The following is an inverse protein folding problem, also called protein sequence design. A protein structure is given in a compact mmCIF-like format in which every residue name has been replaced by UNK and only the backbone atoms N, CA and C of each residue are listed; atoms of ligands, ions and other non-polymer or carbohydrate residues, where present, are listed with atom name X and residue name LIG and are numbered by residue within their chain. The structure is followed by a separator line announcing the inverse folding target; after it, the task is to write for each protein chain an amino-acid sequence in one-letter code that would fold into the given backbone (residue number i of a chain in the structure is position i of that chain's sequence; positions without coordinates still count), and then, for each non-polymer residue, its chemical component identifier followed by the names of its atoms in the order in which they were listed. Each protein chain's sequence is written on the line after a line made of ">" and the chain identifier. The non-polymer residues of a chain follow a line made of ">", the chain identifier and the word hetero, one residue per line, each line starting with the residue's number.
data_IF_406121695984
#
_entry.id   IF_406121695984
#
_cell.length_a   1.000
_cell.length_b   1.000
_cell.length_c   1.000
_cell.angle_alpha   90.00
_cell.angle_beta   90.00
_cell.angle_gamma   90.00
#
_symmetry.space_group_name_H-M   'P 1'
#
loop_
_entity.id
_entity.type
_entity.pdbx_description
1 polymer ?
#
# COMPACT_ATOMS: atom_id res chain seq x y z
N UNK A 1 -29.59 -20.59 11.24
CA UNK A 1 -29.81 -20.41 9.59
C UNK A 1 -27.63 -21.00 9.22
N UNK A 2 -27.60 -22.26 9.30
CA UNK A 2 -25.86 -21.80 8.40
C UNK A 2 -26.11 -22.94 7.41
N UNK A 3 -25.98 -22.63 6.08
CA UNK A 3 -25.05 -22.94 5.15
C UNK A 3 -25.09 -21.89 3.81
N UNK A 4 -23.98 -22.50 3.37
CA UNK A 4 -23.70 -21.88 1.76
C UNK A 4 -22.77 -20.41 1.85
N UNK A 5 -21.38 -20.73 1.46
CA UNK A 5 -20.77 -21.17 0.04
C UNK A 5 -19.41 -21.75 0.80
N UNK A 6 -19.29 -22.96 1.18
CA UNK A 6 -18.63 -23.42 -0.24
C UNK A 6 -17.44 -23.82 -0.41
N UNK A 7 -15.82 -23.96 0.75
CA UNK A 7 -14.83 -24.44 0.46
C UNK A 7 -14.80 -25.28 1.27
N UNK A 8 -14.74 -26.43 1.09
CA UNK A 8 -14.14 -27.63 1.96
C UNK A 8 -12.73 -27.35 2.41
N UNK A 9 -12.35 -26.80 3.43
CA UNK A 9 -10.52 -26.50 3.88
C UNK A 9 -9.64 -27.13 3.41
N UNK A 10 -9.59 -28.79 2.89
CA UNK A 10 -9.05 -29.60 3.00
C UNK A 10 -8.06 -29.67 1.21
N UNK A 11 -8.34 -28.93 0.54
CA UNK A 11 -7.44 -28.58 -0.81
C UNK A 11 -6.73 -27.72 -1.01
N UNK A 12 -6.98 -26.77 -0.28
CA UNK A 12 -5.43 -25.70 -0.54
C UNK A 12 -4.30 -26.42 0.12
N UNK A 13 -4.39 -26.96 1.46
CA UNK A 13 -3.26 -27.56 2.05
C UNK A 13 -2.14 -28.67 1.00
N UNK A 14 -2.98 -29.29 -0.22
CA UNK A 14 -2.28 -29.92 -1.13
C UNK A 14 -1.43 -28.91 -2.13
N UNK A 15 -1.95 -27.85 -2.26
CA UNK A 15 -0.96 -26.92 -3.50
C UNK A 15 0.17 -26.04 -2.90
N UNK A 16 0.74 -26.55 -1.35
CA UNK A 16 1.20 -25.42 -0.59
C UNK A 16 2.22 -26.10 0.21
N UNK A 17 3.13 -26.06 0.61
CA UNK A 17 4.27 -27.03 1.44
C UNK A 17 4.34 -26.50 3.19
N UNK A 18 3.47 -25.29 3.26
CA UNK A 18 3.28 -24.80 4.41
C UNK A 18 1.87 -23.82 4.32
N UNK A 19 1.62 -23.65 5.96
CA UNK A 19 0.91 -22.53 6.11
C UNK A 19 1.87 -21.19 5.40
N UNK A 20 2.74 -20.81 5.89
CA UNK A 20 3.57 -20.15 5.33
C UNK A 20 3.55 -19.79 3.65
N UNK A 21 3.77 -20.66 3.05
CA UNK A 21 3.82 -20.95 1.62
C UNK A 21 2.53 -20.35 1.18
N UNK A 22 1.34 -20.26 1.48
CA UNK A 22 -0.48 -19.58 1.86
C UNK A 22 0.03 -18.29 1.85
N UNK A 23 0.62 -18.18 2.60
CA UNK A 23 0.98 -16.34 3.12
C UNK A 23 1.52 -15.69 2.27
N UNK A 24 2.73 -16.34 1.64
CA UNK A 24 3.88 -15.91 0.70
C UNK A 24 3.11 -16.32 -0.30
N UNK A 25 2.37 -16.49 -0.93
CA UNK A 25 2.05 -16.38 -1.98
C UNK A 25 0.75 -15.22 -2.40
N UNK A 26 -0.28 -15.08 -0.99
CA UNK A 26 -1.01 -14.10 -0.79
C UNK A 26 -0.41 -12.95 -0.50
N UNK A 27 0.84 -12.95 -0.05
CA UNK A 27 1.80 -11.54 0.10
C UNK A 27 2.04 -11.09 -1.37
N UNK A 28 2.55 -11.63 -1.81
CA UNK A 28 3.17 -11.97 -3.13
C UNK A 28 2.01 -11.20 -4.36
N UNK A 29 0.97 -11.98 -4.01
CA UNK A 29 -0.27 -11.54 -5.12
C UNK A 29 -1.07 -9.94 -4.65
N UNK A 30 -0.57 -9.88 -3.77
CA UNK A 30 -1.61 -8.14 -3.19
C UNK A 30 -0.28 -7.28 -3.40
N UNK A 31 1.05 -7.22 -3.26
CA UNK A 31 1.70 -6.43 -3.98
C UNK A 31 2.07 -6.35 -5.45
N UNK A 32 1.73 -7.70 -6.36
CA UNK A 32 1.23 -7.75 -7.71
C UNK A 32 -0.02 -6.43 -7.79
N UNK A 33 -1.23 -6.82 -7.34
CA UNK A 33 -2.13 -6.35 -7.66
C UNK A 33 -2.13 -4.54 -7.20
N UNK A 34 -1.12 -4.25 -6.29
CA UNK A 34 -0.99 -2.93 -6.60
C UNK A 34 -0.44 -2.26 -6.90
N UNK A 35 0.86 -2.84 -7.64
CA UNK A 35 1.80 -2.27 -8.23
C UNK A 35 1.28 -2.33 -9.88
N UNK A 36 0.38 -3.29 -10.36
CA UNK A 36 -0.19 -3.14 -11.48
C UNK A 36 -1.09 -1.94 -11.40
N UNK A 37 -1.70 -1.71 -10.18
CA UNK A 37 -2.84 -0.53 -10.18
C UNK A 37 -1.95 0.71 -10.38
N UNK A 38 -0.51 0.92 -9.49
CA UNK A 38 0.17 1.84 -10.06
C UNK A 38 0.21 2.28 -11.19
N UNK A 39 0.70 1.35 -11.91
CA UNK A 39 1.04 1.07 -13.52
C UNK A 39 0.49 1.55 -14.24
N UNK A 40 -0.88 0.89 -13.79
CA UNK A 40 -1.92 1.39 -14.56
C UNK A 40 -2.18 3.20 -14.80
N UNK A 41 -2.00 3.78 -13.40
CA UNK A 41 -2.25 5.01 -13.45
C UNK A 41 -1.03 6.20 -13.53
N UNK A 42 0.01 5.66 -13.46
CA UNK A 42 1.54 6.03 -13.70
C UNK A 42 1.66 7.61 -14.67
N UNK A 43 0.78 7.14 -15.77
CA UNK A 43 0.93 8.11 -16.60
C UNK A 43 -0.72 9.18 -16.25
N UNK A 44 -1.03 8.87 -16.09
CA UNK A 44 -2.15 10.18 -15.30
C UNK A 44 -1.83 10.94 -14.29
N UNK A 45 -0.46 10.63 -13.68
CA UNK A 45 0.54 11.83 -12.64
C UNK A 45 0.71 12.82 -12.72
N UNK A 46 -0.10 13.79 -11.98
CA UNK A 46 -0.16 15.17 -12.68
C UNK A 46 1.50 15.80 -12.80
N UNK A 47 1.92 17.09 -13.39
CA UNK A 47 3.40 17.67 -13.54
C UNK A 47 3.61 18.62 -12.48
N UNK A 48 3.01 18.99 -11.56
CA UNK A 48 2.57 19.96 -10.60
C UNK A 48 3.01 18.60 -9.36
N UNK A 49 4.17 19.00 -8.83
CA UNK A 49 4.63 18.38 -7.81
C UNK A 49 4.08 18.06 -6.58
N UNK A 50 3.14 19.10 -6.34
CA UNK A 50 2.27 18.89 -5.17
C UNK A 50 0.77 17.84 -5.17
N UNK A 51 -0.10 18.44 -6.57
CA UNK A 51 -0.52 17.68 -7.26
C UNK A 51 -0.44 15.98 -6.90
N UNK A 52 1.07 15.80 -7.87
CA UNK A 52 1.90 14.54 -7.93
C UNK A 52 2.29 13.29 -6.54
N UNK A 53 2.18 14.23 -5.63
CA UNK A 53 1.85 13.53 -4.07
C UNK A 53 0.77 13.34 -3.94
N UNK A 54 -0.15 14.02 -4.19
CA UNK A 54 -1.77 14.22 -3.74
C UNK A 54 -2.14 13.14 -4.16
N UNK A 55 -1.70 12.28 -5.74
CA UNK A 55 -2.35 11.96 -6.41
C UNK A 55 -1.65 10.35 -6.13
N UNK A 56 -0.20 10.46 -5.85
CA UNK A 56 0.07 8.99 -5.19
C UNK A 56 -0.18 8.60 -3.76
N UNK A 57 -0.53 9.33 -3.21
CA UNK A 57 -1.17 9.43 -1.70
C UNK A 57 -2.60 8.69 -1.67
N UNK A 58 -3.43 9.49 -2.36
CA UNK A 58 -4.63 8.89 -2.64
C UNK A 58 -5.12 7.51 -3.53
N UNK A 59 -4.25 7.37 -4.63
CA UNK A 59 -3.97 6.19 -4.83
C UNK A 59 -3.66 5.07 -3.73
N UNK A 60 -2.41 5.21 -3.22
CA UNK A 60 -1.86 4.35 -2.26
C UNK A 60 -3.20 4.11 -0.72
N UNK A 61 -3.40 5.17 -0.58
CA UNK A 61 -4.49 5.20 0.42
C UNK A 61 -5.94 4.20 0.36
N UNK A 62 -6.31 4.93 -1.19
CA UNK A 62 -7.93 4.12 -1.58
C UNK A 62 -7.24 2.60 -1.63
N UNK A 63 -6.38 2.09 -2.35
CA UNK A 63 -6.16 0.89 -2.79
C UNK A 63 -6.04 -0.06 -0.76
N UNK A 64 -5.46 0.39 0.06
CA UNK A 64 -4.89 0.02 1.07
C UNK A 64 -6.12 -0.20 1.95
N UNK A 65 -7.65 1.18 2.29
CA UNK A 65 -8.63 1.14 2.70
C UNK A 65 -9.37 -0.01 2.74
N UNK A 66 -9.61 -0.12 0.88
CA UNK A 66 -10.88 -1.18 0.93
C UNK A 66 -10.73 -2.65 1.59
N UNK A 67 -9.34 -3.04 1.37
CA UNK A 67 -9.29 -4.61 2.54
C UNK A 67 -8.15 -4.49 3.29
N UNK A 68 -8.89 -4.76 4.79
CA UNK A 68 -7.92 -4.20 5.70
C UNK A 68 -6.83 -5.48 6.25
N UNK A 69 -7.60 -6.72 5.58
CA UNK A 69 -6.87 -8.22 5.79
C UNK A 69 -5.77 -8.15 4.54
N UNK A 70 -5.69 -7.85 3.63
CA UNK A 70 -4.89 -7.10 2.40
C UNK A 70 -3.97 -6.27 2.87
N UNK A 71 -4.50 -5.30 3.30
CA UNK A 71 -2.98 -4.26 3.94
C UNK A 71 -2.56 -4.53 5.45
N UNK A 72 -3.01 -5.42 6.16
CA UNK A 72 -2.36 -6.34 7.29
C UNK A 72 -1.13 -6.72 6.83
N UNK A 73 -1.64 -7.52 5.51
CA UNK A 73 -0.49 -8.59 5.11
C UNK A 73 0.72 -8.13 4.63
N UNK A 74 0.16 -6.73 3.71
CA UNK A 74 1.36 -6.13 3.14
C UNK A 74 2.16 -5.37 3.32
N UNK A 75 1.50 -4.71 4.67
CA UNK A 75 2.40 -3.64 5.24
C UNK A 75 2.75 -3.71 6.71
N UNK A 76 2.10 -4.69 7.66
CA UNK A 76 2.45 -5.08 9.08
C UNK A 76 2.99 -6.55 9.31
N UNK A 77 3.69 -6.59 10.27
CA UNK A 77 4.29 -7.97 10.67
C UNK A 77 3.57 -9.13 11.65
N UNK A 78 1.74 -9.20 10.92
CA UNK A 78 1.03 -9.49 11.74
C UNK A 78 1.15 -11.25 12.19
N UNK A 79 1.50 -11.44 11.16
CA UNK A 79 1.57 -13.12 11.21
C UNK A 79 3.24 -13.60 12.14
N UNK A 80 3.39 -14.05 13.24
CA UNK A 80 4.97 -14.51 14.09
C UNK A 80 5.17 -15.86 12.88
N UNK A 81 6.23 -15.05 12.79
CA UNK A 81 7.40 -16.37 11.91
C UNK A 81 7.71 -16.36 10.65
N UNK A 82 6.48 -15.25 10.23
CA UNK A 82 6.67 -15.26 8.66
C UNK A 82 7.55 -14.15 8.34
N UNK A 83 8.16 -14.49 6.48
CA UNK A 83 8.68 -13.77 6.41
C UNK A 83 8.46 -13.46 4.73
N UNK A 84 8.72 -12.93 3.96
CA UNK A 84 7.78 -13.11 2.26
C UNK A 84 9.63 -13.82 1.57
N UNK A 85 9.44 -14.88 0.77
CA UNK A 85 10.31 -14.70 0.32
C UNK A 85 10.88 -13.61 -0.79
N UNK A 86 11.81 -13.42 -1.39
CA UNK A 86 12.16 -12.25 -2.38
C UNK A 86 11.56 -12.67 -3.51
N UNK A 87 10.99 -13.59 -4.07
CA UNK A 87 10.20 -13.51 -5.14
C UNK A 87 8.68 -12.74 -4.76
N UNK A 88 8.29 -13.13 -3.61
CA UNK A 88 7.16 -12.22 -3.43
C UNK A 88 6.61 -11.16 -2.46
N UNK A 89 8.23 -11.06 -3.09
CA UNK A 89 8.72 -9.19 -1.96
C UNK A 89 8.72 -8.70 -3.22
N UNK A 90 9.64 -8.90 -4.42
CA UNK A 90 9.69 -8.28 -5.25
C UNK A 90 8.59 -7.17 -5.84
N UNK A 91 7.47 -7.34 -5.73
CA UNK A 91 6.21 -6.80 -6.10
C UNK A 91 6.50 -5.34 -5.10
N UNK A 92 6.21 -5.63 -4.04
CA UNK A 92 6.47 -4.54 -3.55
C UNK A 92 7.92 -3.30 -3.10
N UNK A 93 9.02 -3.91 -3.65
CA UNK A 93 10.05 -3.29 -3.67
C UNK A 93 10.02 -2.01 -5.35
N UNK A 94 9.36 -3.17 -6.71
CA UNK A 94 9.21 -1.81 -7.60
C UNK A 94 8.30 -1.12 -7.33
N UNK A 95 6.86 -1.28 -6.55
CA UNK A 95 6.32 0.00 -6.19
C UNK A 95 6.52 0.97 -5.38
N UNK A 96 7.16 0.80 -4.09
CA UNK A 96 8.29 1.70 -3.84
C UNK A 96 9.01 2.56 -4.67
N UNK A 97 9.99 1.73 -5.59
CA UNK A 97 10.67 2.09 -7.03
C UNK A 97 9.64 3.13 -7.79
N UNK A 98 8.68 3.04 -7.88
CA UNK A 98 7.48 3.82 -9.09
C UNK A 98 7.36 5.18 -8.18
N UNK A 99 7.49 4.81 -6.74
CA UNK A 99 6.62 6.48 -5.65
C UNK A 99 8.65 7.21 -6.17
N UNK A 100 9.36 6.68 -5.51
CA UNK A 100 11.09 6.75 -5.72
C UNK A 100 10.92 7.89 -7.07
N UNK A 101 11.06 6.99 -8.49
CA UNK A 101 10.82 7.83 -9.44
C UNK A 101 10.16 9.16 -9.97
N UNK A 102 8.75 9.12 -8.85
CA UNK A 102 7.65 10.11 -9.36
C UNK A 102 8.13 11.36 -8.20
N UNK A 103 8.93 11.14 -7.12
CA UNK A 103 9.87 11.68 -6.20
C UNK A 103 10.71 12.34 -6.11
N UNK A 104 11.54 11.50 -7.53
CA UNK A 104 13.28 12.58 -8.52
C UNK A 104 12.84 13.26 -9.58
N UNK A 105 10.93 12.99 -10.65
CA UNK A 105 10.63 13.95 -11.33
C UNK A 105 10.68 15.18 -10.85
N UNK A 106 10.13 15.14 -9.64
CA UNK A 106 9.95 16.70 -8.73
C UNK A 106 11.26 17.17 -8.19
N UNK A 107 12.13 16.70 -7.82
CA UNK A 107 13.18 17.07 -7.70
C UNK A 107 13.75 16.73 -6.38
N UNK A 108 12.84 15.73 -5.39
CA UNK A 108 12.92 15.22 -4.38
C UNK A 108 13.42 14.35 -4.27
N UNK A 109 14.87 14.32 -4.23
CA UNK A 109 16.44 13.48 -4.01
C UNK A 109 16.79 12.44 -2.28
N UNK A 110 16.17 13.17 -1.53
CA UNK A 110 16.81 12.46 -0.21
C UNK A 110 15.91 10.86 -0.01
N UNK A 111 15.96 10.28 0.57
CA UNK A 111 15.43 8.99 0.71
C UNK A 111 14.90 9.05 1.75
N UNK A 112 15.36 9.87 2.58
CA UNK A 112 14.42 10.32 4.37
C UNK A 112 12.94 10.64 3.46
N UNK A 113 12.90 11.63 2.77
CA UNK A 113 11.59 12.19 2.64
C UNK A 113 10.32 11.35 1.82
N UNK A 114 11.35 10.22 1.20
CA UNK A 114 10.12 9.21 0.77
C UNK A 114 9.56 8.46 2.02
N UNK A 115 11.05 8.29 2.90
CA UNK A 115 10.57 6.93 4.27
C UNK A 115 9.63 8.50 5.00
N UNK A 116 9.48 9.34 5.45
CA UNK A 116 8.62 10.29 6.02
C UNK A 116 7.33 9.94 5.13
N UNK A 117 6.98 10.71 4.08
CA UNK A 117 5.98 10.50 3.05
C UNK A 117 5.39 9.06 3.44
N UNK A 118 5.83 7.81 2.93
CA UNK A 118 5.81 6.67 2.80
C UNK A 118 5.08 6.63 4.52
N UNK A 119 5.73 6.96 6.06
CA UNK A 119 5.22 6.58 7.17
C UNK A 119 4.03 7.52 7.41
N UNK A 120 3.92 8.77 6.93
CA UNK A 120 2.97 9.56 6.91
C UNK A 120 1.43 9.05 6.39
N UNK A 121 1.42 8.61 5.30
CA UNK A 121 0.10 8.44 4.45
C UNK A 121 -0.09 6.54 5.43
N UNK A 122 1.12 5.74 5.69
CA UNK A 122 0.86 4.39 6.18
C UNK A 122 0.31 4.68 7.84
N UNK A 123 0.27 6.28 8.30
CA UNK A 123 -0.31 6.38 9.20
C UNK A 123 -1.53 6.73 9.32
N UNK A 124 -1.86 7.29 8.58
CA UNK A 124 -3.30 7.94 8.04
C UNK A 124 -4.44 6.41 7.60
N UNK A 125 -3.74 5.80 7.17
CA UNK A 125 -4.36 4.63 6.04
C UNK A 125 -4.59 3.69 7.85
N UNK A 126 -3.54 3.42 9.03
CA UNK A 126 -4.00 2.54 9.92
C UNK A 126 -4.91 2.97 10.64
N UNK A 127 -4.93 4.05 11.05
CA UNK A 127 -5.84 5.50 11.27
C UNK A 127 -7.09 5.04 10.96
N UNK A 128 -7.88 5.57 9.92
CA UNK A 128 -8.50 4.80 9.07
C UNK A 128 -9.58 3.37 9.67
N UNK A 129 -8.77 2.41 9.61
CA UNK A 129 -8.82 1.19 9.95
C UNK A 129 -8.90 1.08 11.23
N UNK A 130 -8.40 1.20 12.27
CA UNK A 130 -8.81 1.08 13.59
C UNK A 130 -9.35 2.29 13.84
N UNK A 131 -9.84 3.06 13.64
CA UNK A 131 -10.74 4.42 14.05
C UNK A 131 -12.67 4.85 12.98
N UNK A 132 -12.13 4.33 12.21
CA UNK A 132 -13.39 4.88 11.24
C UNK A 132 -13.37 3.47 10.40
N UNK A 133 -13.53 2.32 10.37
CA UNK A 133 -13.86 1.25 9.41
C UNK A 133 -15.11 1.60 8.92
N UNK A 134 -14.76 1.87 6.56
CA UNK A 134 -15.50 1.86 5.93
C UNK A 134 -16.31 3.63 5.54
N UNK A 135 -15.90 4.45 6.62
CA UNK A 135 -16.15 5.65 6.85
C UNK A 135 -15.01 6.40 6.05
N UNK A 136 -14.64 7.65 6.10
CA UNK A 136 -13.86 8.96 5.41
C UNK A 136 -13.24 9.61 5.91
N UNK A 137 -12.97 9.80 7.14
CA UNK A 137 -12.33 10.54 8.12
C UNK A 137 -11.26 10.88 8.50
N UNK A 138 -10.04 10.10 8.15
CA UNK A 138 -8.67 10.79 7.88
C UNK A 138 -8.89 10.53 6.34
N UNK A 139 -9.35 10.00 5.41
CA UNK A 139 -9.15 9.83 3.80
C UNK A 139 -9.38 11.71 3.74
N UNK A 140 -10.21 12.56 4.36
CA UNK A 140 -10.58 13.94 3.92
C UNK A 140 -9.41 14.80 4.74
N UNK A 141 -8.47 14.22 5.67
CA UNK A 141 -7.17 14.86 5.92
C UNK A 141 -6.30 14.86 4.75
N UNK A 142 -6.03 13.70 4.05
CA UNK A 142 -4.86 13.43 3.37
C UNK A 142 -4.19 14.38 2.21
N UNK A 143 -5.35 15.71 1.73
CA UNK A 143 -4.79 16.21 0.87
C UNK A 143 -4.25 17.19 2.27
N UNK A 144 -4.32 17.69 3.20
CA UNK A 144 -3.83 18.55 3.95
C UNK A 144 -2.79 17.79 4.94
N UNK A 145 -2.66 16.59 4.84
CA UNK A 145 -1.36 16.00 5.73
C UNK A 145 -0.34 15.74 4.17
N UNK A 146 -0.66 16.14 3.05
CA UNK A 146 0.52 16.09 1.98
C UNK A 146 0.80 17.43 1.75
N UNK A 147 -0.38 18.54 1.91
CA UNK A 147 0.23 19.86 1.94
C UNK A 147 1.22 20.36 3.13
N UNK A 148 0.95 19.45 4.01
CA UNK A 148 2.22 20.05 5.26
C UNK A 148 3.42 19.51 4.86
N UNK A 149 3.89 18.13 3.93
CA UNK A 149 4.64 17.89 3.60
C UNK A 149 5.21 18.30 2.84
N UNK A 150 4.50 18.73 1.93
CA UNK A 150 5.04 19.58 0.28
C UNK A 150 5.28 20.89 0.72
N UNK A 151 4.67 21.74 1.87
CA UNK A 151 5.67 22.98 2.78
C UNK A 151 6.44 22.70 3.27
N UNK A 152 6.97 21.66 3.83
CA UNK A 152 8.32 20.92 4.62
C UNK A 152 9.18 21.24 3.58
N UNK A 153 9.05 21.11 2.13
CA UNK A 153 9.74 20.18 1.12
C UNK A 153 10.02 21.79 0.18
N UNK A 154 9.61 22.79 0.57
CA UNK A 154 9.18 24.03 0.06
C UNK A 154 9.09 23.60 -1.53
N UNK A 155 8.18 22.87 -1.69
CA UNK A 155 7.48 23.00 -2.96
C UNK A 155 6.53 24.04 -3.57
N UNK A 156 6.15 23.92 -4.85
CA UNK A 156 5.15 25.43 -5.32
C UNK A 156 3.93 24.86 -4.72
#
# INVERSE_FOLDING_TARGET
>A
MADRVGMRAPSLYTHFDSKNAIYDAMFGQAWTECLAHFESLKDQAPADAREALRFTARTFFDFAVRDLARHQLMNLRTIPGFDPSEENYAPAVATLDLAQELFLRHGITATEDLDLFTALIGGLIDAQHANDPGGDRWARLLDRAVDMFADHLDLP
#
